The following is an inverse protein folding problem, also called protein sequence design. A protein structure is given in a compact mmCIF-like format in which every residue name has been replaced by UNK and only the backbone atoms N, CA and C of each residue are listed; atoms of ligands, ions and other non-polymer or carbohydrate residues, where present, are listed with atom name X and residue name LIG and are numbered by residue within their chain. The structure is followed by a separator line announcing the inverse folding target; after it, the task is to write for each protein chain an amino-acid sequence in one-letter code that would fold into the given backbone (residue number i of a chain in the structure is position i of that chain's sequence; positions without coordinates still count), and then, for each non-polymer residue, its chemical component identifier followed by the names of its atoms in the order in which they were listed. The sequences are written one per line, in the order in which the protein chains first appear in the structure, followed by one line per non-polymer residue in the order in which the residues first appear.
data_IF_667847083462
#
_entry.id   IF_667847083462
#
_cell.length_a   1.000
_cell.length_b   1.000
_cell.length_c   1.000
_cell.angle_alpha   90.00
_cell.angle_beta   90.00
_cell.angle_gamma   90.00
#
_symmetry.space_group_name_H-M   'P 1'
#
loop_
_entity.id
_entity.type
_entity.pdbx_description
1 polymer ?
#
# COMPACT_ATOMS: atom_id res chain seq x y z
N UNK A 1 -14.88 -15.15 -26.02
CA UNK A 1 -16.28 -15.29 -25.48
C UNK A 1 -16.71 -13.97 -24.26
N UNK A 2 -17.42 -13.83 -24.47
CA UNK A 2 -17.61 -12.76 -23.69
C UNK A 2 -18.78 -13.39 -22.37
N UNK A 3 -18.61 -13.40 -20.92
CA UNK A 3 -19.17 -13.94 -20.10
C UNK A 3 -19.72 -12.52 -19.32
N UNK A 4 -20.58 -11.44 -19.48
CA UNK A 4 -21.31 -11.09 -18.51
C UNK A 4 -21.05 -10.69 -16.81
N UNK A 5 -20.24 -9.40 -16.93
CA UNK A 5 -20.67 -8.74 -15.54
C UNK A 5 -21.56 -8.29 -15.46
N UNK A 6 -21.86 -9.27 -13.89
CA UNK A 6 -23.29 -8.69 -12.73
C UNK A 6 -22.54 -8.00 -11.64
N UNK A 7 -22.45 -6.30 -11.97
CA UNK A 7 -22.62 -5.76 -10.60
C UNK A 7 -23.79 -6.00 -9.86
N UNK A 8 -23.82 -6.59 -9.01
CA UNK A 8 -24.51 -6.39 -7.21
C UNK A 8 -24.11 -5.61 -6.80
N UNK A 9 -24.90 -3.99 -7.07
CA UNK A 9 -25.06 -3.28 -6.10
C UNK A 9 -26.02 -3.87 -4.37
N UNK A 10 -25.20 -3.26 -3.56
CA UNK A 10 -25.67 -2.85 -2.65
C UNK A 10 -27.08 -4.38 -1.66
N UNK A 11 -26.22 -5.18 -0.55
CA UNK A 11 -27.06 -5.80 0.09
C UNK A 11 -26.30 -5.22 1.34
N UNK A 12 -26.79 -4.50 2.24
CA UNK A 12 -26.94 -4.57 3.43
C UNK A 12 -27.26 -5.01 4.73
N UNK A 13 -26.70 -6.09 4.81
CA UNK A 13 -27.25 -6.85 6.11
C UNK A 13 -26.65 -6.59 7.76
N UNK A 14 -27.41 -5.52 8.08
CA UNK A 14 -27.32 -5.64 9.50
C UNK A 14 -28.20 -7.19 10.22
N UNK A 15 -26.89 -7.25 10.67
CA UNK A 15 -27.13 -8.15 11.50
C UNK A 15 -26.88 -7.87 13.11
N UNK A 16 -27.60 -7.52 14.21
CA UNK A 16 -28.06 -7.21 15.44
C UNK A 16 -27.89 -7.94 15.91
N UNK A 17 -26.79 -8.51 16.69
CA UNK A 17 -26.53 -9.72 17.22
C UNK A 17 -26.11 -8.64 19.06
N UNK A 18 -27.06 -8.78 19.93
CA UNK A 18 -26.84 -8.40 21.53
C UNK A 18 -25.39 -9.13 22.00
N UNK A 19 -24.74 -9.02 22.55
CA UNK A 19 -24.08 -9.88 23.44
C UNK A 19 -23.21 -8.62 24.22
N UNK A 20 -23.47 -8.50 25.72
CA UNK A 20 -23.12 -7.58 26.97
C UNK A 20 -21.64 -7.44 27.12
N UNK A 21 -20.44 -6.36 26.93
CA UNK A 21 -19.25 -6.17 27.47
C UNK A 21 -18.80 -5.08 27.67
N UNK A 22 -18.70 -4.49 28.73
CA UNK A 22 -18.21 -3.32 28.62
C UNK A 22 -16.78 -2.91 28.07
N UNK A 23 -16.75 -2.09 27.24
CA UNK A 23 -15.29 -1.79 27.02
C UNK A 23 -15.06 -0.15 26.77
N UNK A 24 -15.17 0.64 27.03
CA UNK A 24 -14.92 2.20 27.36
C UNK A 24 -13.90 2.20 25.70
N UNK A 25 -14.61 2.42 24.79
CA UNK A 25 -13.70 2.70 23.56
C UNK A 25 -14.84 4.40 23.00
N UNK A 26 -13.60 5.50 23.57
CA UNK A 26 -14.21 6.64 22.93
C UNK A 26 -13.25 6.74 21.49
N UNK A 27 -13.87 5.39 20.42
CA UNK A 27 -13.29 6.00 19.26
C UNK A 27 -14.32 7.23 18.50
N UNK A 28 -13.70 8.32 19.00
CA UNK A 28 -14.60 9.26 18.21
C UNK A 28 -15.17 8.93 16.70
N UNK A 29 -16.03 9.22 16.46
CA UNK A 29 -17.27 8.75 14.93
C UNK A 29 -16.58 10.01 14.20
N UNK A 30 -15.46 9.52 13.90
CA UNK A 30 -14.83 10.32 12.67
C UNK A 30 -15.86 9.77 11.45
N UNK A 31 -16.21 11.19 10.94
CA UNK A 31 -17.40 10.95 9.25
C UNK A 31 -17.15 9.69 8.53
N UNK A 32 -17.78 8.98 8.82
CA UNK A 32 -17.27 7.50 8.19
C UNK A 32 -17.80 7.98 6.46
N UNK A 33 -17.16 8.54 5.51
CA UNK A 33 -17.15 8.94 4.54
C UNK A 33 -16.49 7.37 3.92
N UNK A 34 -16.89 6.92 2.95
CA UNK A 34 -16.66 5.29 2.11
C UNK A 34 -15.06 6.35 1.55
N UNK A 35 -14.54 5.82 1.41
CA UNK A 35 -12.91 6.46 0.87
C UNK A 35 -13.32 6.10 -0.96
N UNK A 36 -13.24 7.58 -1.66
CA UNK A 36 -13.53 7.16 -2.70
C UNK A 36 -11.90 7.26 -3.96
N UNK A 37 -12.21 6.30 -4.48
CA UNK A 37 -10.55 6.41 -5.23
C UNK A 37 -10.56 7.58 -6.02
N UNK A 38 -9.42 7.94 -6.38
CA UNK A 38 -8.73 9.46 -7.06
C UNK A 38 -8.43 9.03 -8.37
N UNK A 39 -8.53 7.68 -8.68
CA UNK A 39 -8.32 7.62 -10.05
C UNK A 39 -9.56 7.79 -10.85
N UNK A 40 -9.36 8.14 -12.00
CA UNK A 40 -10.55 7.49 -12.82
C UNK A 40 -11.29 6.55 -13.02
N UNK A 41 -12.82 6.47 -12.96
CA UNK A 41 -12.93 5.25 -13.38
C UNK A 41 -12.92 4.54 -14.87
N UNK A 42 -12.35 4.93 -16.00
CA UNK A 42 -11.77 4.50 -17.23
C UNK A 42 -10.70 3.65 -17.15
N UNK A 43 -9.90 4.72 -16.16
CA UNK A 43 -8.18 4.23 -15.93
C UNK A 43 -8.71 2.77 -15.07
N UNK A 44 -9.59 3.14 -14.00
CA UNK A 44 -9.74 1.28 -13.67
C UNK A 44 -10.55 0.52 -14.22
N UNK A 45 -11.36 0.78 -15.00
CA UNK A 45 -11.87 -0.39 -15.95
C UNK A 45 -10.61 -0.78 -16.55
N UNK A 46 -9.53 -0.25 -17.57
CA UNK A 46 -8.86 -0.85 -18.19
C UNK A 46 -7.60 -1.34 -17.57
N UNK A 47 -7.58 -0.98 -16.19
CA UNK A 47 -6.76 -2.30 -15.04
C UNK A 47 -7.03 -3.73 -15.51
N UNK A 48 -8.02 -3.91 -15.01
CA UNK A 48 -9.16 -4.94 -15.03
C UNK A 48 -8.74 -5.77 -16.31
N UNK A 49 -8.82 -5.53 -17.71
CA UNK A 49 -8.81 -5.79 -18.80
C UNK A 49 -7.04 -6.63 -19.35
N UNK A 50 -5.94 -6.02 -18.61
CA UNK A 50 -4.75 -5.63 -18.59
C UNK A 50 -3.96 -7.35 -18.32
N UNK A 51 -3.68 -8.20 -18.85
CA UNK A 51 -3.35 -9.11 -18.10
C UNK A 51 -2.51 -9.60 -17.21
N UNK A 52 -2.58 -10.10 -16.32
CA UNK A 52 -1.91 -9.96 -14.88
C UNK A 52 -0.28 -9.91 -14.42
N UNK A 53 0.35 -10.72 -16.12
CA UNK A 53 1.61 -10.53 -15.91
C UNK A 53 2.32 -9.09 -16.81
N UNK A 54 1.39 -8.63 -17.13
CA UNK A 54 1.18 -7.07 -17.40
C UNK A 54 1.15 -5.98 -16.78
N UNK A 55 0.48 -6.06 -15.70
CA UNK A 55 -0.49 -5.28 -15.40
C UNK A 55 0.59 -4.28 -14.87
N UNK A 56 1.56 -4.45 -14.11
CA UNK A 56 3.18 -3.58 -13.41
C UNK A 56 3.56 -3.02 -14.58
N UNK A 57 3.79 -3.21 -15.61
CA UNK A 57 4.33 -2.90 -17.06
C UNK A 57 3.81 -1.91 -17.67
N UNK A 58 2.34 -2.14 -17.61
CA UNK A 58 1.67 -1.76 -18.36
C UNK A 58 0.81 -0.10 -17.41
N UNK A 59 0.39 -0.96 -16.03
CA UNK A 59 -0.30 0.05 -15.37
C UNK A 59 0.19 1.20 -14.31
N UNK A 60 1.49 0.69 -13.83
CA UNK A 60 2.22 1.00 -12.93
C UNK A 60 3.55 1.63 -13.46
N UNK A 61 4.29 1.42 -14.40
CA UNK A 61 5.13 1.79 -15.42
C UNK A 61 6.67 0.94 -15.07
N UNK A 62 6.43 0.05 -15.11
CA UNK A 62 7.28 -0.96 -15.17
C UNK A 62 8.92 -0.89 -14.12
N UNK A 63 9.84 -0.82 -14.74
CA UNK A 63 10.93 -0.50 -13.83
C UNK A 63 11.34 0.81 -13.63
N UNK A 64 10.29 1.42 -14.23
CA UNK A 64 10.39 3.24 -14.29
C UNK A 64 9.44 3.60 -13.55
N UNK A 65 8.59 2.15 -12.85
CA UNK A 65 7.27 2.55 -11.67
C UNK A 65 7.37 4.11 -11.05
N UNK A 66 6.37 4.82 -10.51
CA UNK A 66 6.37 6.14 -9.97
C UNK A 66 7.41 6.14 -8.80
N UNK A 67 6.20 4.78 -8.44
CA UNK A 67 6.55 4.57 -6.33
C UNK A 67 7.74 4.20 -6.05
N UNK A 68 8.60 3.30 -6.79
CA UNK A 68 9.98 2.84 -6.53
C UNK A 68 10.49 4.00 -7.04
N UNK A 69 10.59 5.39 -6.99
CA UNK A 69 11.39 6.35 -7.30
C UNK A 69 11.51 7.39 -6.81
N UNK A 70 11.97 7.75 -5.49
CA UNK A 70 11.85 8.85 -4.26
C UNK A 70 11.65 10.47 -4.94
N UNK A 71 12.27 10.67 -6.42
CA UNK A 71 12.80 11.46 -6.76
C UNK A 71 11.29 12.27 -7.65
N UNK A 72 10.32 11.26 -7.49
CA UNK A 72 8.94 11.75 -8.42
C UNK A 72 7.97 12.00 -7.35
N UNK A 73 8.00 12.23 -6.23
CA UNK A 73 7.78 12.91 -4.91
C UNK A 73 8.30 14.53 -4.14
N UNK A 74 7.08 14.65 -3.64
CA UNK A 74 7.75 15.85 -2.60
C UNK A 74 8.21 15.63 -1.35
N UNK A 75 8.84 16.66 -0.38
CA UNK A 75 8.81 16.29 0.91
C UNK A 75 7.71 16.20 1.25
N UNK A 76 6.74 16.54 1.20
CA UNK A 76 5.28 16.31 1.96
C UNK A 76 4.96 14.89 2.02
N UNK A 77 5.24 14.37 0.60
CA UNK A 77 4.31 13.51 -0.11
C UNK A 77 5.47 12.22 0.17
N UNK A 78 6.77 12.09 1.70
CA UNK A 78 7.92 12.01 1.81
C UNK A 78 7.82 11.66 3.44
N UNK A 79 7.12 12.05 4.05
CA UNK A 79 7.16 11.75 5.84
C UNK A 79 8.76 10.64 6.18
N UNK A 80 8.49 9.77 5.44
CA UNK A 80 9.55 8.83 5.36
C UNK A 80 10.08 8.94 4.20
N UNK A 81 11.50 9.93 4.50
CA UNK A 81 12.41 10.60 2.92
C UNK A 81 13.47 8.91 2.51
N UNK A 82 12.79 8.92 0.88
CA UNK A 82 13.22 8.25 0.41
C UNK A 82 11.79 6.87 0.02
N UNK A 83 10.66 7.20 0.64
CA UNK A 83 9.28 6.68 0.03
C UNK A 83 7.89 7.63 0.27
N UNK A 84 7.61 7.57 -1.16
CA UNK A 84 6.51 8.32 -1.01
C UNK A 84 5.41 7.08 0.10
N UNK A 85 5.07 8.08 0.79
CA UNK A 85 4.68 7.91 2.44
C UNK A 85 3.21 9.03 3.07
N UNK A 86 2.21 8.74 3.65
CA UNK A 86 1.78 10.00 4.30
C UNK A 86 1.23 9.24 5.53
N UNK A 87 0.71 10.04 6.41
CA UNK A 87 0.04 9.96 7.82
C UNK A 87 -1.23 9.88 7.17
N UNK A 88 -1.80 8.90 7.57
CA UNK A 88 -3.60 8.87 7.49
C UNK A 88 -4.40 9.28 8.65
N UNK A 89 -3.60 8.91 10.26
CA UNK A 89 -3.44 9.17 11.21
C UNK A 89 -2.53 9.53 11.90
N UNK A 90 -2.64 10.11 13.10
CA UNK A 90 -1.31 10.48 14.63
C UNK A 90 -0.38 9.07 14.43
N UNK A 91 -0.76 7.76 14.35
CA UNK A 91 -0.60 6.48 14.52
C UNK A 91 -0.11 5.54 13.44
N UNK A 92 -0.77 5.74 12.29
CA UNK A 92 -1.08 5.16 11.16
C UNK A 92 -0.50 6.22 10.02
N UNK A 93 1.00 5.45 9.71
CA UNK A 93 1.45 5.60 8.59
C UNK A 93 0.87 4.61 7.25
N UNK A 94 0.70 5.39 5.78
CA UNK A 94 0.62 4.31 4.64
C UNK A 94 2.16 4.74 3.65
N UNK A 95 2.54 4.15 2.98
CA UNK A 95 3.92 3.77 2.19
C UNK A 95 4.17 2.89 1.39
N UNK A 96 5.14 3.22 0.69
CA UNK A 96 5.40 2.65 -0.48
C UNK A 96 6.35 1.53 -0.19
N UNK A 97 6.39 0.21 -0.69
CA UNK A 97 7.16 -0.84 -0.16
C UNK A 97 8.62 -0.19 -0.44
N UNK A 98 9.35 -0.44 0.24
CA UNK A 98 10.86 -0.42 0.50
C UNK A 98 12.09 -1.37 -0.62
N UNK A 99 12.84 -0.93 -0.82
CA UNK A 99 13.87 -1.70 -1.43
C UNK A 99 15.64 -2.09 -1.01
N UNK A 100 15.86 -2.81 -1.13
CA UNK A 100 17.22 -2.76 -0.05
C UNK A 100 18.22 -1.89 -0.43
N UNK A 101 18.15 -0.79 -1.40
CA UNK A 101 19.19 0.02 -2.14
C UNK A 101 18.29 1.32 -0.88
N UNK A 102 16.90 1.30 -1.79
CA UNK A 102 16.75 2.66 -0.84
C UNK A 102 16.43 2.95 0.85
N UNK A 103 16.57 1.50 1.57
CA UNK A 103 16.61 1.15 2.71
C UNK A 103 18.20 2.04 3.01
N UNK A 104 18.92 1.42 2.36
CA UNK A 104 20.35 1.73 3.18
C UNK A 104 20.80 3.28 2.51
N UNK A 105 20.19 3.76 1.27
CA UNK A 105 20.61 4.82 0.81
C UNK A 105 20.34 6.27 1.67
N UNK A 106 18.99 6.20 2.38
CA UNK A 106 18.08 7.12 3.04
C UNK A 106 17.89 6.87 4.59
N UNK A 107 18.81 5.76 5.26
CA UNK A 107 18.27 5.61 6.34
C UNK A 107 17.56 5.02 6.86
N UNK A 108 16.32 4.52 5.89
CA UNK A 108 14.78 4.35 6.68
C UNK A 108 14.39 3.99 7.82
N UNK A 109 15.52 2.41 8.11
CA UNK A 109 15.08 1.86 9.52
C UNK A 109 15.06 3.07 10.38
N UNK A 110 16.09 3.85 10.52
CA UNK A 110 16.82 5.00 11.55
C UNK A 110 15.46 5.94 11.62
N UNK A 111 14.81 6.36 10.21
CA UNK A 111 13.58 6.54 10.33
C UNK A 111 12.21 6.57 11.12
N UNK A 112 11.84 5.16 10.46
CA UNK A 112 11.25 4.60 11.59
C UNK A 112 11.49 4.71 13.25
N UNK A 113 12.65 4.54 13.71
CA UNK A 113 12.93 4.86 14.97
C UNK A 113 12.91 5.97 15.31
N UNK A 114 13.21 6.96 14.27
CA UNK A 114 12.82 8.66 14.95
C UNK A 114 11.36 8.89 14.91
N UNK A 115 10.30 8.33 14.00
CA UNK A 115 8.90 8.91 13.72
C UNK A 115 8.44 7.45 14.61
N UNK A 116 9.02 7.26 15.89
CA UNK A 116 8.35 6.31 17.13
C UNK A 116 7.20 4.95 16.40
N UNK A 117 7.74 4.67 14.74
CA UNK A 117 7.00 3.53 14.34
C UNK A 117 7.79 1.74 14.78
N UNK A 118 6.68 1.40 15.57
CA UNK A 118 6.77 0.53 16.26
C UNK A 118 6.59 -1.20 15.31
N UNK A 119 5.83 -0.85 14.28
CA UNK A 119 5.10 -2.30 13.40
C UNK A 119 5.22 -2.14 11.92
N UNK A 120 5.45 -2.70 11.14
CA UNK A 120 5.57 -2.48 9.95
C UNK A 120 4.81 -3.74 9.37
N UNK A 121 3.54 -3.56 8.54
CA UNK A 121 2.60 -4.65 7.96
C UNK A 121 2.33 -4.77 6.74
N UNK A 122 3.38 -5.85 6.21
CA UNK A 122 3.63 -5.60 5.03
C UNK A 122 2.35 -6.18 3.97
N UNK A 123 1.69 -6.01 3.12
CA UNK A 123 0.44 -6.49 2.33
C UNK A 123 0.51 -7.26 1.52
N UNK A 124 2.31 -7.18 0.90
CA UNK A 124 2.01 -7.92 -0.70
C UNK A 124 2.38 -9.21 -0.15
N UNK A 125 2.30 -10.09 -1.58
CA UNK A 125 2.57 -11.59 -1.18
C UNK A 125 3.92 -11.64 -2.32
N UNK A 126 4.92 -12.42 -1.34
CA UNK A 126 6.08 -12.48 -2.51
C UNK A 126 6.04 -13.19 -3.48
N UNK A 127 7.05 -12.85 -5.03
CA UNK A 127 6.73 -12.18 -6.22
C UNK A 127 6.03 -11.19 -6.67
N UNK A 128 5.32 -10.56 -5.84
CA UNK A 128 4.28 -9.65 -5.82
C UNK A 128 5.29 -8.14 -6.71
N UNK A 129 4.56 -7.66 -7.96
CA UNK A 129 5.13 -6.58 -8.09
C UNK A 129 6.78 -6.76 -9.17
N UNK A 130 6.75 -8.31 -9.39
CA UNK A 130 8.23 -8.39 -9.82
C UNK A 130 8.94 -7.75 -11.34
N UNK A 131 7.73 -6.77 -11.65
CA UNK A 131 8.22 -6.13 -12.98
C UNK A 131 8.59 -4.63 -12.75
N UNK A 132 8.05 -4.13 -10.98
CA UNK A 132 8.11 -2.80 -10.79
C UNK A 132 9.40 -2.74 -10.22
N UNK A 133 9.84 -1.16 -11.07
CA UNK A 133 11.48 -0.81 -9.58
C UNK A 133 12.36 -1.93 -10.20
N UNK A 134 13.31 -2.12 -9.05
CA UNK A 134 14.33 -3.09 -8.95
C UNK A 134 13.58 -4.77 -8.76
N UNK A 135 14.98 -5.81 -9.43
CA UNK A 135 14.29 -6.57 -9.00
C UNK A 135 14.34 -7.82 -7.35
N UNK A 136 13.19 -8.51 -7.45
CA UNK A 136 13.17 -8.89 -6.61
C UNK A 136 14.50 -9.65 -5.31
N UNK A 137 14.92 -9.89 -4.53
CA UNK A 137 15.67 -10.62 -3.75
C UNK A 137 15.25 -12.15 -3.88
N UNK A 138 15.61 -12.80 -4.27
CA UNK A 138 15.68 -14.16 -4.19
C UNK A 138 14.81 -14.94 -2.94
N UNK A 139 15.51 -14.58 -2.10
CA UNK A 139 15.92 -15.41 -0.57
C UNK A 139 13.97 -14.64 -0.11
N UNK A 140 13.48 -13.65 -0.26
CA UNK A 140 12.47 -13.10 0.63
C UNK A 140 11.53 -13.16 -1.07
N UNK A 141 11.35 -12.61 -1.54
CA UNK A 141 10.25 -12.77 -3.05
C UNK A 141 9.62 -11.06 -3.03
N UNK A 142 10.45 -10.32 -2.22
CA UNK A 142 10.29 -8.54 -2.39
C UNK A 142 11.59 -7.87 -2.43
N UNK A 143 11.14 -6.71 -2.92
CA UNK A 143 12.78 -5.84 -3.10
C UNK A 143 13.83 -5.41 -1.75
N UNK A 144 13.09 -5.89 -0.65
CA UNK A 144 13.81 -6.16 0.85
C UNK A 144 14.25 -7.65 1.10
N UNK A 145 14.63 -7.58 2.06
CA UNK A 145 14.79 -8.87 3.20
C UNK A 145 13.99 -8.35 4.19
N UNK A 146 12.81 -8.94 4.48
CA UNK A 146 12.59 -8.72 5.98
C UNK A 146 12.82 -8.57 7.34
N UNK A 147 13.54 -9.83 7.54
CA UNK A 147 14.43 -9.75 8.64
C UNK A 147 15.26 -8.71 8.78
N UNK A 148 15.60 -7.33 7.98
CA UNK A 148 16.47 -6.44 8.39
C UNK A 148 16.14 -5.39 8.59
N UNK A 149 14.31 -5.25 9.11
CA UNK A 149 13.32 -3.90 8.70
C UNK A 149 13.01 -3.31 9.85
N UNK A 150 13.60 -4.07 11.23
CA UNK A 150 12.66 -4.13 12.09
C UNK A 150 13.89 -4.39 13.45
N UNK A 151 15.24 -4.79 13.33
CA UNK A 151 15.85 -5.00 14.13
C UNK A 151 16.39 -3.43 15.35
#
# INVERSE_FOLDING_TARGET
MAAGVSILTDLSYYVSGSLKGEINNEMERGNTRIPTAKYTKMGETLRHVIPSHMQCSMACGGKACKYENPSRWSDEEQPIKGLYSSWITDSLLAMARPSTEVIKKYGIIQQFHRSDLKTVINLQRPGEHASCGPPLEQESGFTYLPETSMK
#
